data_IF_843297740136
#
_entry.id   IF_843297740136
#
_cell.length_a   1.000
_cell.length_b   1.000
_cell.length_c   1.000
_cell.angle_alpha   90.00
_cell.angle_beta   90.00
_cell.angle_gamma   90.00
#
_symmetry.space_group_name_H-M   'P 1'
#
loop_
_entity.id
_entity.type
_entity.pdbx_description
1 polymer ?
#
# COMPACT_ATOMS: atom_id res chain seq x y z
N UNK A 1 -2.82 6.71 4.19
CA UNK A 1 -3.22 6.46 5.93
C UNK A 1 -3.19 5.58 6.49
N UNK A 2 -2.82 5.10 7.97
CA UNK A 2 -2.86 3.90 8.30
C UNK A 2 -3.98 3.38 8.76
N UNK A 3 -3.97 2.40 8.88
CA UNK A 3 -5.28 1.38 9.10
C UNK A 3 -6.23 1.60 10.52
N UNK A 4 -5.39 2.57 10.93
CA UNK A 4 -6.68 3.22 12.32
C UNK A 4 -5.65 4.59 12.72
N UNK A 5 -6.08 5.41 13.83
CA UNK A 5 -5.08 6.64 14.37
C UNK A 5 -5.56 6.43 15.70
N UNK A 6 -5.21 6.58 16.14
CA UNK A 6 -4.42 6.93 17.89
C UNK A 6 -5.78 7.29 19.16
N UNK A 7 -6.51 8.30 18.31
CA UNK A 7 -7.78 9.04 18.53
C UNK A 7 -9.23 8.24 17.95
N UNK A 8 -9.06 8.14 17.16
CA UNK A 8 -10.45 7.66 16.17
C UNK A 8 -10.07 6.58 15.25
N UNK A 9 -11.19 5.83 15.46
CA UNK A 9 -11.13 4.76 14.24
C UNK A 9 -11.55 4.94 12.75
N UNK A 10 -10.06 5.59 12.13
CA UNK A 10 -10.64 5.87 11.00
C UNK A 10 -11.44 4.88 9.81
N UNK A 11 -11.74 3.52 9.91
CA UNK A 11 -12.31 2.23 9.23
C UNK A 11 -13.97 3.24 9.13
N UNK A 12 -14.21 3.74 10.64
CA UNK A 12 -15.45 4.06 10.25
C UNK A 12 -16.12 5.66 9.30
N UNK A 13 -14.56 6.32 8.86
CA UNK A 13 -14.79 7.35 7.80
C UNK A 13 -14.74 7.21 6.75
N UNK A 14 -14.33 5.67 6.70
CA UNK A 14 -14.05 5.18 4.89
C UNK A 14 -15.85 4.55 4.34
N UNK A 15 -16.52 4.48 4.92
CA UNK A 15 -17.79 4.19 4.70
C UNK A 15 -18.48 5.28 4.39
N UNK A 16 -18.39 6.68 4.92
CA UNK A 16 -18.69 7.42 4.89
C UNK A 16 -18.16 8.44 3.40
N UNK A 17 -16.97 8.13 3.73
CA UNK A 17 -16.10 8.75 2.20
C UNK A 17 -16.60 8.03 0.60
N UNK A 18 -16.94 6.87 0.78
CA UNK A 18 -17.30 5.86 -0.44
C UNK A 18 -18.36 6.35 -0.32
N UNK A 19 -19.46 6.66 0.20
CA UNK A 19 -21.11 7.04 0.12
C UNK A 19 -21.08 8.64 -0.37
N UNK A 20 -19.88 9.23 0.17
CA UNK A 20 -19.67 11.03 -0.56
C UNK A 20 -19.11 10.82 -2.11
N UNK A 21 -18.11 10.12 -2.20
CA UNK A 21 -17.04 10.12 -3.24
C UNK A 21 -17.66 9.67 -4.69
N UNK A 22 -18.42 8.16 -4.17
CA UNK A 22 -18.58 7.23 -5.21
C UNK A 22 -17.93 6.83 -6.40
N UNK A 23 -16.60 6.49 -5.61
CA UNK A 23 -15.39 6.18 -6.39
C UNK A 23 -15.61 4.76 -7.35
N UNK A 24 -15.32 5.36 -8.84
CA UNK A 24 -15.04 4.18 -9.77
C UNK A 24 -13.95 2.87 -9.63
N UNK A 25 -12.74 3.55 -8.83
CA UNK A 25 -11.68 2.53 -8.23
C UNK A 25 -11.21 3.47 -6.76
N UNK A 26 -10.89 2.42 -6.07
CA UNK A 26 -9.86 2.62 -5.16
C UNK A 26 -8.62 2.67 -4.98
N UNK A 27 -7.61 3.26 -4.41
CA UNK A 27 -6.35 2.75 -4.83
C UNK A 27 -5.69 2.95 -3.52
N UNK A 28 -4.64 2.15 -2.84
CA UNK A 28 -4.45 1.96 -1.35
C UNK A 28 -3.03 1.91 -1.56
N UNK A 29 -2.18 2.62 -0.98
CA UNK A 29 -0.61 2.24 -0.30
C UNK A 29 -0.66 2.63 1.17
N UNK A 30 -0.53 1.63 2.07
CA UNK A 30 -0.12 1.74 3.12
C UNK A 30 0.98 1.18 3.76
N UNK A 31 1.76 1.91 4.74
CA UNK A 31 3.06 1.45 5.36
C UNK A 31 3.72 1.39 6.34
N UNK A 32 4.76 2.91 6.47
CA UNK A 32 5.35 3.23 7.28
C UNK A 32 4.96 3.36 9.27
N UNK A 33 3.34 3.71 8.47
CA UNK A 33 2.70 4.11 10.35
C UNK A 33 2.54 2.73 10.87
N UNK A 34 1.72 1.48 10.42
CA UNK A 34 1.68 0.51 10.86
C UNK A 34 2.44 -0.25 11.46
N UNK A 35 4.33 0.18 11.59
CA UNK A 35 5.21 -0.07 12.32
C UNK A 35 5.05 0.83 13.46
N UNK A 36 4.44 1.39 13.97
CA UNK A 36 4.29 2.28 15.12
C UNK A 36 3.90 1.74 16.37
N UNK A 37 3.70 1.72 17.50
CA UNK A 37 3.49 0.75 18.53
C UNK A 37 1.66 1.50 18.64
N UNK A 38 0.81 0.17 18.34
CA UNK A 38 -0.37 0.19 18.20
C UNK A 38 -0.73 -0.40 19.82
N UNK A 39 -1.70 0.17 20.44
CA UNK A 39 -2.52 -0.68 21.58
C UNK A 39 -4.26 -1.27 21.61
N UNK A 40 -4.24 -2.01 21.00
CA UNK A 40 -5.90 -2.71 20.91
C UNK A 40 -6.40 -3.06 22.32
N UNK A 41 -7.40 -2.25 22.67
CA UNK A 41 -8.39 -2.97 24.05
C UNK A 41 -7.04 -3.23 25.40
N UNK A 42 -6.22 -2.36 25.60
CA UNK A 42 -5.03 -2.45 26.52
C UNK A 42 -3.92 -3.54 26.02
N UNK A 43 -3.91 -3.92 24.88
CA UNK A 43 -2.77 -5.53 24.56
C UNK A 43 -1.95 -4.01 23.83
N UNK A 44 -0.30 -4.29 23.87
CA UNK A 44 0.15 -3.35 23.04
C UNK A 44 0.28 -4.80 21.30
N UNK A 45 0.73 -4.01 21.34
CA UNK A 45 0.80 -4.62 19.49
C UNK A 45 1.99 -4.79 18.64
N UNK A 46 2.99 -5.86 19.12
CA UNK A 46 4.59 -5.33 18.91
C UNK A 46 4.65 -5.78 17.18
N UNK A 47 5.08 -4.73 16.40
CA UNK A 47 5.24 -4.90 14.68
C UNK A 47 5.87 -6.41 14.75
N UNK A 48 5.73 -7.37 13.54
CA UNK A 48 6.17 -8.43 13.62
C UNK A 48 6.18 -9.79 14.55
N UNK A 49 5.01 -9.40 15.88
CA UNK A 49 4.05 -10.70 16.40
C UNK A 49 2.93 -11.33 15.45
N UNK A 50 2.91 -12.46 15.83
CA UNK A 50 1.69 -13.22 15.17
C UNK A 50 0.10 -11.91 15.04
N UNK A 51 -0.11 -11.72 16.63
CA UNK A 51 -1.19 -10.66 17.07
C UNK A 51 -1.23 -9.80 15.88
N UNK A 52 -0.01 -9.11 16.06
CA UNK A 52 -0.05 -7.83 15.25
C UNK A 52 -0.63 -8.12 13.64
N UNK A 53 -0.14 -9.26 13.24
CA UNK A 53 -0.08 -9.99 11.71
C UNK A 53 -1.44 -9.78 11.59
N UNK A 54 -2.27 -10.20 12.62
CA UNK A 54 -3.33 -10.99 12.56
C UNK A 54 -4.06 -9.86 12.35
N UNK A 55 -4.48 -8.61 13.66
CA UNK A 55 -4.96 -7.75 13.66
C UNK A 55 -4.87 -6.71 12.14
N UNK A 56 -3.50 -6.51 11.75
CA UNK A 56 -3.55 -6.04 10.28
C UNK A 56 -4.37 -6.52 9.35
N UNK A 57 -4.54 -7.99 9.28
CA UNK A 57 -5.32 -8.37 8.23
C UNK A 57 -6.75 -8.49 8.30
N UNK A 58 -7.06 -8.26 9.45
CA UNK A 58 -8.67 -8.17 10.07
C UNK A 58 -8.92 -7.00 9.60
N UNK A 59 -8.29 -5.45 10.10
CA UNK A 59 -8.42 -4.51 9.36
C UNK A 59 -8.63 -4.38 8.13
N UNK A 60 -7.26 -4.49 7.37
CA UNK A 60 -7.47 -4.44 6.09
C UNK A 60 -8.71 -5.25 5.11
N UNK A 61 -8.98 -6.30 5.84
CA UNK A 61 -10.18 -6.82 5.26
C UNK A 61 -11.66 -6.00 5.77
N UNK A 62 -11.38 -5.60 7.19
CA UNK A 62 -13.04 -4.47 7.14
C UNK A 62 -12.71 -3.09 6.28
N UNK A 63 -11.49 -2.77 5.91
CA UNK A 63 -11.19 -1.23 4.98
C UNK A 63 -11.47 -1.91 3.77
N UNK A 64 -11.46 -2.99 3.21
CA UNK A 64 -11.76 -3.56 1.83
C UNK A 64 -13.28 -3.35 2.30
N UNK A 65 -13.90 -4.22 2.63
CA UNK A 65 -15.19 -4.28 2.84
C UNK A 65 -15.92 -3.01 2.20
N UNK A 66 -15.21 -2.21 3.06
CA UNK A 66 -15.71 -1.03 2.95
C UNK A 66 -15.59 0.11 1.72
N UNK A 67 -14.59 -0.19 1.05
CA UNK A 67 -13.96 0.55 0.04
C UNK A 67 -14.75 0.29 -1.20
N UNK A 68 -15.07 -1.02 -1.10
CA UNK A 68 -16.00 -2.13 -1.75
C UNK A 68 -17.68 -1.92 -1.74
N UNK A 69 -18.38 -1.04 -1.12
CA UNK A 69 -19.41 -1.37 -0.67
C UNK A 69 -20.25 -1.17 -2.04
N UNK A 70 -19.99 -0.23 -2.70
CA UNK A 70 -20.61 0.42 -3.97
C UNK A 70 -19.76 -0.16 -5.30
N UNK A 71 -19.14 -1.50 -4.92
CA UNK A 71 -18.73 -2.56 -5.68
C UNK A 71 -17.40 -1.54 -6.85
N UNK A 72 -16.79 -0.46 -6.19
CA UNK A 72 -15.61 -0.23 -6.79
C UNK A 72 -14.43 -0.87 -6.69
N UNK A 73 -13.52 -1.37 -7.49
CA UNK A 73 -12.24 -2.48 -7.72
C UNK A 73 -11.47 -1.98 -6.50
N UNK A 74 -10.37 -2.39 -5.70
CA UNK A 74 -9.50 -1.84 -5.18
C UNK A 74 -8.13 -2.38 -5.41
N UNK A 75 -7.19 -1.37 -5.70
CA UNK A 75 -5.72 -1.44 -5.98
C UNK A 75 -5.16 -1.05 -4.61
N UNK A 76 -4.65 -2.26 -4.24
CA UNK A 76 -3.45 -2.32 -2.99
C UNK A 76 -1.98 -2.45 -3.19
N UNK A 77 -1.48 -0.94 -3.23
CA UNK A 77 0.13 -1.22 -3.01
C UNK A 77 0.80 -2.12 -2.59
N UNK A 78 1.45 -3.15 -2.28
CA UNK A 78 2.84 -3.78 -1.87
C UNK A 78 3.47 -3.00 -0.80
N UNK A 79 4.03 -2.87 -0.33
CA UNK A 79 4.90 -1.90 1.39
C UNK A 79 6.14 -1.62 0.45
N UNK A 80 5.95 -0.87 -0.23
CA UNK A 80 7.72 -0.61 -0.80
C UNK A 80 8.72 -0.72 0.48
N UNK A 81 9.67 -1.67 0.01
CA UNK A 81 10.99 -1.63 1.61
C UNK A 81 11.64 -0.32 1.51
N UNK A 82 12.12 -0.41 2.77
CA UNK A 82 12.53 0.96 3.37
C UNK A 82 14.03 0.68 2.74
N UNK A 83 14.68 2.12 3.45
CA UNK A 83 16.32 1.87 3.57
C UNK A 83 16.50 1.20 5.23
N UNK A 84 15.80 1.93 6.07
CA UNK A 84 16.02 0.86 7.68
C UNK A 84 15.08 -0.35 7.58
N UNK A 85 16.27 -1.38 8.03
CA UNK A 85 15.72 -2.82 8.15
C UNK A 85 14.91 -3.11 9.23
N UNK A 86 14.81 -2.15 10.29
CA UNK A 86 13.92 -2.53 11.07
C UNK A 86 12.31 -2.08 11.43
N UNK A 87 12.16 -1.33 9.64
CA UNK A 87 10.81 -1.51 9.25
C UNK A 87 10.72 -2.95 8.50
N UNK A 88 9.57 -3.99 9.19
CA UNK A 88 9.21 -5.41 8.47
C UNK A 88 8.58 -5.39 7.69
N UNK A 89 9.54 -4.56 6.66
CA UNK A 89 8.35 -4.25 5.15
C UNK A 89 7.72 -5.77 4.78
N UNK A 90 8.66 -6.74 4.71
CA UNK A 90 9.21 -8.15 3.74
C UNK A 90 7.44 -8.75 4.79
N UNK A 91 7.36 -8.96 5.88
CA UNK A 91 6.26 -9.40 6.68
C UNK A 91 5.12 -8.73 6.66
N UNK A 92 5.13 -7.16 6.46
CA UNK A 92 3.71 -6.36 6.25
C UNK A 92 3.21 -6.88 4.55
N UNK A 93 4.84 -6.53 3.82
CA UNK A 93 3.87 -7.30 2.05
C UNK A 93 3.49 -8.88 2.24
N UNK A 94 4.05 -9.24 2.88
CA UNK A 94 3.31 -10.78 3.06
C UNK A 94 1.69 -11.11 3.53
N UNK A 95 1.41 -9.64 4.41
CA UNK A 95 0.69 -9.62 5.04
C UNK A 95 -0.50 -9.01 4.03
N UNK A 96 -0.38 -8.22 3.22
CA UNK A 96 -0.74 -7.54 1.73
C UNK A 96 -1.31 -8.20 1.28
N UNK A 97 -0.10 -9.50 0.84
CA UNK A 97 -0.68 -9.97 -0.27
C UNK A 97 -1.79 -11.31 -0.01
N UNK A 98 -1.47 -11.59 1.37
CA UNK A 98 -2.03 -12.83 1.61
C UNK A 98 -4.02 -12.33 1.86
N UNK A 99 -3.97 -11.07 2.49
CA UNK A 99 -5.43 -10.31 2.65
C UNK A 99 -5.93 -10.17 1.19
N UNK A 100 -5.22 -9.59 0.70
CA UNK A 100 -5.49 -9.04 -1.09
C UNK A 100 -5.97 -11.04 -1.81
N UNK A 101 -5.11 -11.53 -1.64
CA UNK A 101 -5.36 -12.96 -2.01
C UNK A 101 -6.73 -13.44 -2.00
N UNK A 102 -6.83 -13.45 -0.14
CA UNK A 102 -8.02 -14.27 0.32
C UNK A 102 -9.28 -13.08 -0.04
N UNK A 103 -9.39 -11.91 -0.40
CA UNK A 103 -10.24 -11.34 -0.92
C UNK A 103 -11.03 -11.77 -2.12
N UNK A 104 -10.06 -12.27 -3.13
CA UNK A 104 -10.11 -12.34 -4.37
C UNK A 104 -10.50 -11.24 -5.40
N UNK A 105 -12.20 -11.59 -5.88
CA UNK A 105 -12.67 -10.59 -7.21
C UNK A 105 -12.65 -9.38 -7.04
N UNK A 106 -11.83 -8.50 -7.52
CA UNK A 106 -12.33 -7.06 -7.49
C UNK A 106 -10.96 -5.89 -6.37
N UNK A 107 -9.82 -7.27 -5.84
CA UNK A 107 -8.70 -6.68 -5.43
C UNK A 107 -7.79 -7.13 -6.10
N UNK A 108 -6.78 -6.26 -6.61
CA UNK A 108 -5.64 -6.16 -7.09
C UNK A 108 -4.64 -6.02 -6.42
N UNK A 109 -3.54 -6.72 -5.93
CA UNK A 109 -2.54 -6.45 -5.32
C UNK A 109 -1.51 -6.25 -6.21
N UNK A 110 -0.76 -4.71 -6.49
CA UNK A 110 0.38 -4.52 -7.03
C UNK A 110 1.54 -4.40 -6.25
N UNK A 111 2.48 -5.42 -6.83
CA UNK A 111 3.92 -5.13 -6.19
C UNK A 111 4.74 -3.58 -6.90
N UNK A 112 5.38 -2.94 -5.77
CA UNK A 112 5.78 -1.69 -5.59
C UNK A 112 7.37 -2.18 -5.89
N UNK A 113 7.90 -3.37 -5.89
CA UNK A 113 9.03 -3.17 -5.57
C UNK A 113 9.45 -3.67 -7.35
N UNK A 114 8.64 -4.47 -8.47
CA UNK A 114 8.81 -4.23 -9.72
C UNK A 114 9.29 -2.79 -10.09
N UNK A 115 8.60 -1.84 -9.69
CA UNK A 115 9.10 -0.40 -10.28
C UNK A 115 10.68 0.30 -9.25
N UNK A 116 10.00 -0.01 -8.39
CA UNK A 116 11.16 0.64 -6.92
C UNK A 116 12.60 -0.12 -6.61
N UNK A 117 12.50 -1.38 -6.69
CA UNK A 117 13.44 -1.92 -6.14
C UNK A 117 14.44 -2.27 -7.71
N UNK A 118 15.95 -2.61 -7.17
CA UNK A 118 16.64 -3.01 -8.03
C UNK A 118 16.22 -4.72 -8.65
N UNK A 119 17.31 -5.18 -9.64
CA UNK A 119 16.97 -5.97 -10.00
C UNK A 119 16.94 -7.39 -9.08
N UNK A 120 16.85 -7.32 -8.34
CA UNK A 120 16.99 -8.74 -7.24
C UNK A 120 15.79 -8.06 -6.19
N UNK A 121 15.05 -7.15 -6.36
CA UNK A 121 13.82 -6.65 -5.62
C UNK A 121 14.04 -6.04 -4.20
N UNK A 122 15.38 -5.81 -4.34
CA UNK A 122 16.06 -5.29 -2.74
C UNK A 122 15.79 -3.93 -2.99
N UNK A 123 15.88 -3.12 -1.85
CA UNK A 123 15.68 -1.31 -1.76
C UNK A 123 16.83 -0.68 -2.73
N UNK A 124 16.24 0.29 -3.37
CA UNK A 124 17.51 1.06 -3.75
C UNK A 124 17.13 2.45 -3.81
N UNK A 125 17.73 3.74 -3.67
CA UNK A 125 17.84 4.75 -3.47
C UNK A 125 17.42 5.75 -4.61
N UNK A 126 18.32 5.02 -5.69
CA UNK A 126 18.33 6.11 -6.92
C UNK A 126 18.58 4.70 -7.61
N UNK A 127 18.20 5.60 -9.32
CA UNK A 127 18.12 4.52 -10.15
C UNK A 127 18.76 5.84 -11.16
N UNK A 128 19.33 4.68 -12.54
CA UNK A 128 19.54 5.53 -14.30
C UNK A 128 18.27 5.41 -15.03
N UNK A 129 17.64 6.89 -14.86
CA UNK A 129 16.61 6.94 -15.92
C UNK A 129 17.11 6.35 -17.50
N UNK A 130 16.20 6.91 -18.43
CA UNK A 130 15.80 6.35 -20.07
C UNK A 130 17.04 7.60 -20.69
N UNK A 131 17.43 8.46 -20.21
CA UNK A 131 18.33 9.05 -20.79
C UNK A 131 19.65 8.99 -19.81
N UNK A 132 20.23 8.06 -19.53
CA UNK A 132 21.12 7.85 -18.56
C UNK A 132 21.91 8.73 -17.42
N UNK A 133 20.56 9.26 -16.96
CA UNK A 133 21.02 9.67 -15.54
C UNK A 133 20.79 9.38 -14.48
N UNK A 134 21.24 9.79 -13.33
CA UNK A 134 21.00 9.24 -11.78
C UNK A 134 20.30 10.13 -11.23
N UNK A 135 18.85 9.53 -11.27
CA UNK A 135 17.72 10.18 -10.67
C UNK A 135 17.36 9.37 -8.84
N UNK A 136 17.07 10.49 -7.97
CA UNK A 136 16.61 10.26 -6.50
C UNK A 136 15.46 9.58 -6.16
N UNK A 137 14.99 8.17 -6.34
CA UNK A 137 13.90 7.89 -6.22
C UNK A 137 13.28 7.97 -4.18
N UNK A 138 14.06 7.80 -3.89
CA UNK A 138 13.80 8.28 -2.06
C UNK A 138 14.16 9.32 -1.66
N UNK A 139 13.51 9.81 -0.55
CA UNK A 139 13.68 11.18 -0.21
C UNK A 139 14.34 10.25 1.41
N UNK A 140 14.98 11.59 2.25
CA UNK A 140 16.54 11.70 2.51
C UNK A 140 16.18 10.52 3.44
N UNK A 141 14.98 9.71 4.42
CA UNK A 141 14.97 9.04 5.15
C UNK A 141 14.32 7.54 4.60
N UNK A 142 14.18 7.30 3.23
CA UNK A 142 14.03 6.13 2.57
C UNK A 142 12.79 5.60 3.14
N UNK A 143 11.73 5.99 3.56
CA UNK A 143 10.55 6.16 2.96
C UNK A 143 9.37 6.45 2.17
N UNK A 144 9.76 8.09 1.94
CA UNK A 144 9.13 8.90 0.99
C UNK A 144 9.93 8.73 -0.41
N UNK A 145 8.77 9.02 -0.92
CA UNK A 145 9.39 8.84 -2.72
C UNK A 145 9.61 10.63 -3.18
N UNK A 146 11.01 10.47 -3.67
CA UNK A 146 10.91 11.74 -4.93
C UNK A 146 9.68 11.64 -6.04
N UNK A 147 9.70 12.62 -6.62
CA UNK A 147 8.58 12.66 -7.85
C UNK A 147 8.87 11.63 -8.61
N UNK A 148 10.03 11.43 -9.06
CA UNK A 148 10.50 10.16 -10.33
C UNK A 148 9.79 9.15 -9.71
N UNK A 149 9.99 8.88 -8.24
CA UNK A 149 9.53 7.53 -7.56
C UNK A 149 8.08 7.25 -7.63
N UNK A 150 7.36 8.41 -7.48
CA UNK A 150 6.09 8.55 -7.53
C UNK A 150 5.56 8.24 -9.20
N UNK A 151 5.97 8.81 -9.91
CA UNK A 151 5.73 8.45 -11.24
C UNK A 151 5.79 7.32 -11.69
N UNK A 152 7.05 6.74 -11.46
CA UNK A 152 7.06 5.06 -11.71
C UNK A 152 5.71 4.18 -11.19
N UNK A 153 5.28 4.29 -9.75
CA UNK A 153 3.94 3.94 -9.18
C UNK A 153 3.09 4.19 -10.36
N UNK A 154 2.79 5.50 -10.37
CA UNK A 154 1.59 6.20 -11.24
C UNK A 154 1.84 5.29 -12.36
N UNK A 155 2.63 5.31 -13.14
CA UNK A 155 2.44 4.40 -14.39
C UNK A 155 2.58 3.21 -14.40
N UNK A 156 2.87 2.48 -13.93
CA UNK A 156 2.52 1.40 -13.52
C UNK A 156 1.27 0.93 -12.89
N UNK A 157 0.38 1.83 -12.46
CA UNK A 157 -1.08 1.62 -11.93
C UNK A 157 -1.60 1.87 -12.98
N UNK A 158 -1.29 3.18 -14.02
CA UNK A 158 -2.24 3.36 -15.10
C UNK A 158 -1.90 2.55 -16.21
N UNK A 159 -0.81 1.29 -16.63
CA UNK A 159 -0.59 0.07 -17.39
C UNK A 159 -1.79 -0.67 -16.92
N UNK A 160 -2.20 -1.03 -15.74
CA UNK A 160 -3.09 -2.03 -14.85
C UNK A 160 -4.34 -1.64 -15.43
N UNK A 161 -4.55 0.04 -15.15
CA UNK A 161 -5.95 0.59 -15.47
C UNK A 161 -6.49 0.29 -16.23
N UNK A 162 -5.46 0.52 -17.39
CA UNK A 162 -5.78 0.74 -19.28
C UNK A 162 -6.09 -0.98 -19.21
N UNK A 163 -5.29 -2.03 -18.52
CA UNK A 163 -5.24 -3.22 -19.26
C UNK A 163 -6.31 -3.76 -18.68
N UNK A 164 -7.03 -3.75 -17.42
CA UNK A 164 -8.18 -4.02 -16.66
C UNK A 164 -9.20 -3.18 -17.09
N UNK A 165 -9.55 -2.41 -18.37
CA UNK A 165 -10.53 -1.53 -18.85
C UNK A 165 -11.34 -0.42 -18.21
N UNK A 166 -10.65 0.08 -17.17
CA UNK A 166 -10.88 1.34 -16.25
C UNK A 166 -10.64 2.69 -17.06
N UNK A 167 -9.10 2.24 -17.98
CA UNK A 167 -8.99 3.50 -18.22
C UNK A 167 -8.79 3.11 -19.82
N UNK A 168 -8.98 4.38 -20.85
CA UNK A 168 -8.50 4.09 -22.38
C UNK A 168 -7.15 4.67 -22.47
N UNK A 169 -6.89 3.63 -23.68
CA UNK A 169 -5.39 4.05 -23.80
C UNK A 169 -5.50 5.60 -24.69
N UNK A 170 -4.80 6.35 -24.17
CA UNK A 170 -4.68 7.74 -25.51
C UNK A 170 -3.76 7.58 -26.62
#
# INVERSE_FOLDING_TARGET
>A
MPLWDWEEDVLADYSRLVAEVHPDVVVVMIGANEFEGHVLEGEALEPGSERWAEVLAERAGEAMAQWRAEGAPVYWWTTPRMRDTRFLTDDLIAIWEATTTAWGAGVTSLDSMVVLGDASGAYRDRMVDENGRLVDLRKARGVHFHEVGADLLARQLEERLVADGWLVDD
#
